data_IF_017551131438
#
_entry.id   IF_017551131438
#
_cell.length_a   1.000
_cell.length_b   1.000
_cell.length_c   1.000
_cell.angle_alpha   90.00
_cell.angle_beta   90.00
_cell.angle_gamma   90.00
#
_symmetry.space_group_name_H-M   'P 1'
#
loop_
_entity.id
_entity.type
_entity.pdbx_description
1 polymer ?
#
# COMPACT_ATOMS: atom_id res chain seq x y z
N UNK A 1 9.23 -8.84 13.78
CA UNK A 1 9.32 -7.28 13.26
C UNK A 1 7.34 -6.94 13.75
N UNK A 2 7.58 -6.04 13.28
CA UNK A 2 5.82 -5.32 13.10
C UNK A 2 5.74 -4.77 12.15
N UNK A 3 4.99 -5.76 10.74
CA UNK A 3 4.52 -5.51 10.43
C UNK A 3 2.73 -4.75 10.09
N UNK A 4 2.80 -4.07 8.95
CA UNK A 4 1.24 -3.45 9.49
C UNK A 4 0.84 -3.13 8.20
N UNK A 5 -0.08 -4.50 8.21
CA UNK A 5 -1.11 -4.59 6.42
C UNK A 5 -2.46 -3.82 6.52
N UNK A 6 -2.25 -3.52 4.95
CA UNK A 6 -3.48 -2.49 5.17
C UNK A 6 -3.87 -3.15 3.52
N UNK A 7 -5.06 -4.26 3.87
CA UNK A 7 -6.18 -4.64 2.68
C UNK A 7 -6.53 -3.61 2.33
N UNK A 8 -7.11 -3.76 0.89
CA UNK A 8 -7.54 -3.25 0.04
C UNK A 8 -8.44 -2.23 0.00
N UNK A 9 -9.55 -2.85 0.82
CA UNK A 9 -10.59 -2.20 0.85
C UNK A 9 -10.69 -1.21 2.36
N UNK A 10 -9.75 -0.81 3.05
CA UNK A 10 -8.84 0.54 3.47
C UNK A 10 -8.16 1.17 2.42
N UNK A 11 -7.91 0.99 2.02
CA UNK A 11 -7.02 1.74 0.72
C UNK A 11 -8.12 2.73 0.00
N UNK A 12 -7.49 3.95 -0.35
CA UNK A 12 -8.31 4.49 -1.18
C UNK A 12 -7.63 4.92 -2.56
N UNK A 13 -7.95 5.00 -3.68
CA UNK A 13 -6.64 5.70 -4.73
C UNK A 13 -7.80 6.81 -4.76
N UNK A 14 -7.05 8.08 -4.94
CA UNK A 14 -7.56 9.35 -5.35
C UNK A 14 -6.57 9.76 -6.12
N UNK A 15 -6.89 10.09 -7.87
CA UNK A 15 -6.32 9.96 -8.82
C UNK A 15 -5.75 9.44 -8.90
N UNK A 16 -3.60 9.36 -9.17
CA UNK A 16 -2.39 8.65 -9.09
C UNK A 16 -2.12 8.75 -7.48
N UNK A 17 -2.71 8.60 -6.45
CA UNK A 17 -2.24 8.46 -5.29
C UNK A 17 -2.88 7.33 -4.42
N UNK A 18 -2.43 6.65 -3.49
CA UNK A 18 -3.29 5.60 -2.60
C UNK A 18 -3.20 6.44 -1.59
N UNK A 19 -4.27 6.80 -0.91
CA UNK A 19 -4.41 7.03 0.42
C UNK A 19 -4.75 5.68 1.63
N UNK A 20 -3.50 5.77 2.14
CA UNK A 20 -3.31 4.56 3.35
C UNK A 20 -3.46 5.58 4.99
N UNK A 21 -4.66 5.35 5.54
CA UNK A 21 -5.29 5.75 6.89
C UNK A 21 -4.07 5.35 8.04
N UNK A 22 -3.77 6.16 9.00
CA UNK A 22 -3.17 5.91 9.83
C UNK A 22 -3.95 5.91 11.35
N UNK A 23 -5.43 5.35 10.93
CA UNK A 23 -6.44 5.53 11.97
C UNK A 23 -6.28 7.08 13.11
N UNK A 24 -7.18 6.62 14.51
CA UNK A 24 -7.57 7.65 14.66
C UNK A 24 -6.83 7.99 15.67
N UNK A 25 -5.46 7.45 16.55
CA UNK A 25 -5.02 8.21 17.09
C UNK A 25 -3.75 8.91 16.42
N UNK A 26 -3.38 8.58 15.03
CA UNK A 26 -1.96 9.53 14.64
C UNK A 26 -2.85 11.19 14.16
N UNK A 27 -3.88 10.99 14.34
CA UNK A 27 -4.02 12.67 13.86
C UNK A 27 -4.17 13.49 14.82
N UNK A 28 -4.56 13.08 16.31
CA UNK A 28 -4.82 14.08 17.01
C UNK A 28 -3.16 13.98 17.59
N UNK A 29 -2.21 13.38 17.45
CA UNK A 29 -0.91 13.29 18.03
C UNK A 29 0.16 14.12 17.65
N UNK A 30 0.06 13.41 16.02
CA UNK A 30 0.83 14.16 15.44
C UNK A 30 0.75 14.75 14.18
N UNK A 31 -0.94 15.71 14.02
CA UNK A 31 -1.78 15.88 12.61
C UNK A 31 -1.88 15.56 11.37
N UNK A 32 -0.87 14.06 11.23
CA UNK A 32 -1.28 13.30 10.13
C UNK A 32 -2.40 12.62 10.16
N UNK A 33 -3.29 12.37 9.24
CA UNK A 33 -4.72 11.43 9.01
C UNK A 33 -3.95 10.48 7.82
N UNK A 34 -3.40 10.97 6.92
CA UNK A 34 -2.79 9.79 6.35
C UNK A 34 -1.62 9.99 5.47
N UNK A 35 -0.98 8.62 4.64
CA UNK A 35 -0.03 8.84 3.98
C UNK A 35 -0.35 8.71 2.33
N UNK A 36 0.34 9.73 1.29
CA UNK A 36 -0.58 9.34 -0.28
C UNK A 36 0.98 8.99 -0.70
N UNK A 37 0.96 7.67 -1.51
CA UNK A 37 1.86 6.99 -1.67
C UNK A 37 1.56 6.81 -3.09
N UNK A 38 2.66 7.17 -4.21
CA UNK A 38 2.13 7.42 -5.57
C UNK A 38 1.82 5.82 -6.33
N UNK A 39 0.95 5.75 -7.28
CA UNK A 39 0.27 4.48 -7.58
C UNK A 39 1.95 4.09 -8.75
N UNK A 40 2.19 2.93 -8.29
CA UNK A 40 3.09 2.47 -9.57
C UNK A 40 2.66 2.36 -10.35
N UNK A 41 3.28 2.54 -11.69
CA UNK A 41 3.12 2.86 -13.32
C UNK A 41 2.97 1.49 -13.83
N UNK A 42 3.06 0.32 -13.50
CA UNK A 42 3.51 -1.47 -13.95
C UNK A 42 2.44 -2.30 -13.54
N UNK A 43 1.42 -1.53 -12.37
CA UNK A 43 0.56 -2.19 -11.50
C UNK A 43 -0.58 -1.43 -11.08
N UNK A 44 -2.13 -2.32 -11.76
CA UNK A 44 -3.59 -1.60 -11.70
C UNK A 44 -3.74 -1.80 -10.47
N UNK A 45 -5.07 -1.13 -9.60
CA UNK A 45 -5.17 -0.76 -7.96
C UNK A 45 -6.61 -1.71 -8.01
N UNK A 46 -6.61 -2.64 -9.40
CA UNK A 46 -7.65 -3.17 -9.35
C UNK A 46 -7.00 -4.61 -8.75
N UNK A 47 -5.90 -4.97 -9.18
CA UNK A 47 -5.35 -6.44 -9.00
C UNK A 47 -4.42 -6.18 -7.48
N UNK A 48 -4.44 -5.48 -6.42
CA UNK A 48 -3.58 -4.95 -5.47
C UNK A 48 -5.28 -6.13 -4.50
N UNK A 49 -4.34 -6.77 -3.60
CA UNK A 49 -5.00 -7.50 -2.82
C UNK A 49 -4.58 -6.55 -1.15
N UNK A 50 -3.34 -6.28 -0.88
CA UNK A 50 -2.75 -5.81 -0.07
C UNK A 50 -1.78 -4.97 0.19
N UNK A 51 -1.36 -4.10 0.76
CA UNK A 51 -0.24 -2.76 0.75
C UNK A 51 -0.17 -3.50 2.35
N UNK A 52 1.58 -3.52 2.35
CA UNK A 52 2.30 -3.95 3.46
C UNK A 52 3.29 -2.51 3.80
N UNK A 53 3.42 -2.14 5.11
CA UNK A 53 4.13 -1.14 5.61
C UNK A 53 5.54 -2.22 6.53
N UNK A 54 6.62 -1.74 5.83
CA UNK A 54 7.48 -2.42 6.37
C UNK A 54 9.01 -1.44 6.89
N UNK A 55 9.02 -1.56 8.31
CA UNK A 55 10.17 -0.85 8.57
C UNK A 55 11.57 -1.32 8.32
N UNK A 56 12.49 -1.46 7.70
CA UNK A 56 13.70 -2.09 7.54
C UNK A 56 14.78 -0.72 7.38
N UNK A 57 15.73 -1.21 8.20
CA UNK A 57 17.05 -0.36 8.41
C UNK A 57 16.55 1.07 7.87
N UNK A 58 15.97 1.30 8.95
CA UNK A 58 16.10 2.59 9.60
C UNK A 58 14.69 3.59 8.31
N UNK A 59 14.30 2.86 7.48
CA UNK A 59 13.78 3.56 6.44
C UNK A 59 12.33 2.21 6.75
N UNK A 60 10.89 3.17 5.64
CA UNK A 60 10.08 2.23 5.86
C UNK A 60 9.68 1.90 4.01
N UNK A 61 9.27 0.89 3.90
CA UNK A 61 8.89 0.34 2.57
C UNK A 61 7.74 0.03 2.34
N UNK A 62 7.06 0.11 1.16
CA UNK A 62 5.86 -0.48 0.87
C UNK A 62 6.30 -1.46 -0.34
N UNK A 63 5.56 -2.75 0.49
CA UNK A 63 5.16 -3.63 -0.48
C UNK A 63 4.22 -4.37 -1.08
N UNK A 64 3.64 -4.01 -2.37
CA UNK A 64 2.23 -4.15 -2.75
C UNK A 64 2.22 -5.64 -3.04
N UNK A 65 1.09 -6.43 -2.92
CA UNK A 65 0.65 -7.62 -2.72
C UNK A 65 -0.77 -7.50 -3.65
N UNK A 66 -0.40 -8.15 -4.90
CA UNK A 66 -1.28 -8.42 -5.80
C UNK A 66 -1.04 -9.92 -6.27
N UNK A 67 -2.25 -9.70 -7.10
CA UNK A 67 -2.49 -11.18 -8.32
C UNK A 67 -2.22 -11.14 -9.22
N UNK A 68 -1.47 -11.83 -10.13
CA UNK A 68 -0.73 -11.78 -11.48
C UNK A 68 -1.33 -13.42 -11.89
N UNK A 69 -2.20 -13.26 -13.39
CA UNK A 69 -2.15 -14.47 -13.64
C UNK A 69 -0.65 -14.80 -14.83
N UNK A 70 -0.18 -15.94 -14.53
CA UNK A 70 0.79 -16.61 -15.04
C UNK A 70 0.50 -17.01 -16.27
N UNK A 71 0.60 -16.09 -17.47
CA UNK A 71 0.70 -16.09 -18.81
C UNK A 71 1.60 -17.21 -18.58
N UNK A 72 2.02 -18.90 -18.87
CA UNK A 72 3.18 -19.39 -19.22
C UNK A 72 3.30 -19.44 -20.72
N UNK A 73 3.99 -18.33 -21.56
CA UNK A 73 4.54 -18.62 -22.65
C UNK A 73 4.92 -19.93 -22.73
N UNK A 74 4.58 -20.94 -23.62
CA UNK A 74 5.20 -22.37 -24.30
C UNK A 74 6.53 -21.56 -25.04
N UNK A 75 7.49 -22.29 -24.18
CA UNK A 75 8.92 -22.32 -24.96
C UNK A 75 9.15 -22.64 -26.64
#
# INVERSE_FOLDING_TARGET
>A
MATVSYPIHALKLKGNQIRVPLGNTCKPWFGLDCFLIPMPSNLEFSTLKELRLLPRNKCFYWEFIYEKEVVIKPQ
#
